data_IF_181927996365
#
_entry.id   IF_181927996365
#
_cell.length_a   1.000
_cell.length_b   1.000
_cell.length_c   1.000
_cell.angle_alpha   90.00
_cell.angle_beta   90.00
_cell.angle_gamma   90.00
#
_symmetry.space_group_name_H-M   'P 1'
#
loop_
_entity.id
_entity.type
_entity.pdbx_description
1 polymer ?
#
# COMPACT_ATOMS: atom_id res chain seq x y z
N UNK A 1 1.27 -7.58 1.04
CA UNK A 1 3.06 -7.25 0.91
C UNK A 1 3.64 -7.95 1.57
N UNK A 2 4.39 -9.24 0.99
CA UNK A 2 4.34 -10.58 2.10
C UNK A 2 5.92 -10.79 2.54
N UNK A 3 6.74 -10.30 2.04
CA UNK A 3 8.24 -10.11 2.75
C UNK A 3 8.36 -8.90 3.68
N UNK A 4 7.96 -7.92 4.10
CA UNK A 4 8.35 -7.01 4.59
C UNK A 4 9.12 -5.67 4.27
N UNK A 5 9.01 -5.34 2.87
CA UNK A 5 9.77 -4.76 1.95
C UNK A 5 8.50 -3.58 1.90
N UNK A 6 9.12 -2.56 2.50
CA UNK A 6 8.33 -0.87 2.02
C UNK A 6 8.55 -0.60 1.14
N UNK A 7 7.48 -0.95 0.05
CA UNK A 7 7.33 0.00 -1.02
C UNK A 7 7.37 1.64 -0.91
N UNK A 8 8.17 2.18 -2.00
CA UNK A 8 7.87 3.66 -2.64
C UNK A 8 7.39 3.65 -3.92
N UNK A 9 6.34 4.16 -4.31
CA UNK A 9 5.55 3.58 -5.58
C UNK A 9 4.76 5.06 -6.02
N UNK A 10 4.80 4.94 -7.10
CA UNK A 10 3.86 6.13 -8.45
C UNK A 10 2.14 5.70 -7.87
N UNK A 11 1.49 6.37 -7.36
CA UNK A 11 0.33 6.33 -7.72
C UNK A 11 -0.91 5.92 -8.29
N UNK A 12 -0.33 4.87 -8.90
CA UNK A 12 -0.90 4.79 -10.35
C UNK A 12 -1.66 3.59 -10.41
N UNK A 13 -2.79 3.45 -11.23
CA UNK A 13 -3.46 1.88 -11.02
C UNK A 13 -3.84 0.97 -10.05
N UNK A 14 -3.47 -0.40 -10.24
CA UNK A 14 -2.88 -1.03 -9.10
C UNK A 14 -2.69 -0.83 -7.60
N UNK A 15 -1.19 0.02 -8.28
CA UNK A 15 -0.03 0.52 -7.03
C UNK A 15 -0.88 1.59 -5.94
N UNK A 16 -1.92 2.13 -6.92
CA UNK A 16 -2.72 3.14 -6.44
C UNK A 16 -4.06 2.90 -4.80
N UNK A 17 -4.47 1.29 -5.51
CA UNK A 17 -5.42 1.13 -4.74
C UNK A 17 -4.87 -0.15 -3.49
N UNK A 18 -3.31 -0.80 -3.72
CA UNK A 18 -2.80 -1.65 -3.51
C UNK A 18 -1.72 -0.79 -2.06
N UNK A 19 -1.45 0.15 -1.97
CA UNK A 19 -0.23 0.99 -1.61
C UNK A 19 -1.03 2.19 -0.74
N UNK A 20 -1.39 2.06 0.33
CA UNK A 20 -2.22 3.35 1.12
C UNK A 20 -0.57 4.22 1.61
N UNK A 21 -0.83 5.66 1.58
CA UNK A 21 0.43 6.11 2.08
C UNK A 21 0.86 5.93 3.62
N UNK A 22 1.74 5.78 4.22
CA UNK A 22 1.89 5.81 5.23
C UNK A 22 1.68 7.70 5.90
N UNK A 23 1.19 7.49 7.03
CA UNK A 23 0.83 8.82 8.16
C UNK A 23 1.41 8.64 9.28
N UNK A 24 2.26 9.64 9.49
CA UNK A 24 3.09 9.41 10.94
C UNK A 24 1.74 9.40 12.45
N UNK A 25 1.11 10.34 11.80
CA UNK A 25 0.17 11.13 12.94
C UNK A 25 -0.90 9.91 13.86
N UNK A 26 -1.28 8.87 12.94
CA UNK A 26 -2.09 7.86 12.84
C UNK A 26 -1.75 6.63 12.96
N UNK A 27 -0.15 6.54 12.27
CA UNK A 27 0.69 5.32 12.13
C UNK A 27 -0.55 4.30 11.40
N UNK A 28 -0.97 4.49 10.29
CA UNK A 28 -1.48 4.35 9.66
C UNK A 28 -1.05 3.99 8.44
N UNK A 29 -1.21 3.36 7.00
CA UNK A 29 -0.78 3.13 5.71
C UNK A 29 0.63 2.30 6.15
N UNK A 30 0.78 1.76 4.49
CA UNK A 30 1.35 0.62 3.58
C UNK A 30 2.95 0.94 3.04
N UNK A 31 3.09 2.35 3.13
CA UNK A 31 4.50 2.11 2.03
C UNK A 31 4.57 3.96 1.94
N UNK A 32 4.99 4.11 1.26
CA UNK A 32 5.36 5.58 0.47
C UNK A 32 5.11 5.66 -1.04
N UNK A 33 3.98 6.65 -1.63
CA UNK A 33 3.76 7.13 -2.90
C UNK A 33 3.74 8.66 -3.09
N UNK A 34 4.10 8.77 -4.35
CA UNK A 34 4.26 10.02 -5.00
C UNK A 34 2.90 9.89 -6.39
N UNK A 35 2.35 10.98 -6.68
CA UNK A 35 1.39 11.11 -7.42
C UNK A 35 1.59 11.40 -8.89
N UNK A 36 2.94 12.35 -9.25
CA UNK A 36 2.95 12.44 -10.31
C UNK A 36 4.95 12.00 -11.30
N UNK A 37 4.72 11.42 -12.26
CA UNK A 37 6.04 10.89 -12.33
C UNK A 37 6.49 12.06 -12.81
N UNK A 38 7.53 12.77 -11.78
CA UNK A 38 8.04 13.77 -11.90
C UNK A 38 9.09 13.26 -10.62
N UNK A 39 10.52 13.54 -10.93
CA UNK A 39 11.84 13.37 -10.43
C UNK A 39 11.77 14.32 -8.65
N UNK A 40 11.19 15.33 -8.95
CA UNK A 40 11.22 15.74 -7.66
C UNK A 40 10.39 15.10 -6.54
N UNK A 41 8.75 14.84 -6.99
CA UNK A 41 8.12 13.91 -6.41
C UNK A 41 8.62 12.48 -5.49
N UNK A 42 9.44 11.83 -6.68
CA UNK A 42 9.90 9.95 -6.24
C UNK A 42 10.83 10.72 -4.90
N UNK A 43 11.79 11.78 -5.02
CA UNK A 43 13.06 12.46 -4.27
C UNK A 43 12.43 12.27 -3.29
N UNK A 44 11.39 13.63 -3.16
CA UNK A 44 10.47 13.26 -1.54
C UNK A 44 10.00 12.55 -0.94
N UNK A 45 9.24 11.64 -1.72
CA UNK A 45 8.84 10.27 -1.14
C UNK A 45 9.79 9.49 -0.98
N UNK A 46 11.41 9.52 -1.36
CA UNK A 46 12.27 8.71 -0.83
C UNK A 46 12.80 9.64 0.07
N UNK A 47 13.00 10.42 0.24
CA UNK A 47 13.54 11.51 1.36
C UNK A 47 12.71 10.84 2.79
N UNK A 48 11.21 11.14 2.49
CA UNK A 48 10.22 10.76 4.09
C UNK A 48 10.58 9.10 4.17
N UNK A 49 10.63 8.33 3.41
CA UNK A 49 10.97 6.48 3.24
C UNK A 49 12.68 6.32 4.26
N UNK A 50 13.52 7.37 3.58
CA UNK A 50 14.83 6.79 4.56
C UNK A 50 14.41 7.80 5.83
N UNK A 51 14.52 8.25 5.66
CA UNK A 51 14.02 9.41 7.82
C UNK A 51 13.40 8.36 8.66
N UNK A 52 11.98 7.86 8.25
CA UNK A 52 11.63 6.84 8.40
C UNK A 52 12.57 5.74 8.92
N UNK A 53 12.79 4.85 8.24
CA UNK A 53 13.79 4.20 8.81
C UNK A 53 15.15 4.36 9.19
N UNK A 54 15.78 5.55 8.81
CA UNK A 54 16.97 5.95 10.24
C UNK A 54 16.61 6.44 11.26
N UNK A 55 15.19 7.35 11.32
CA UNK A 55 14.82 7.85 13.03
C UNK A 55 13.65 6.96 13.25
N UNK A 56 12.85 6.45 12.85
CA UNK A 56 11.11 6.02 13.37
C UNK A 56 11.41 4.82 13.02
N UNK A 57 12.16 3.54 13.88
CA UNK A 57 12.55 2.45 13.75
C UNK A 57 10.87 1.91 14.03
N UNK A 58 10.47 2.17 15.45
CA UNK A 58 8.95 1.73 15.57
C UNK A 58 7.80 1.42 14.41
N UNK A 59 7.59 2.99 14.00
CA UNK A 59 7.04 3.20 13.27
C UNK A 59 7.25 2.59 11.79
N UNK A 60 8.84 2.20 11.48
CA UNK A 60 9.08 0.85 10.54
C UNK A 60 8.55 -0.42 10.54
N UNK A 61 8.90 -0.30 11.33
CA UNK A 61 8.41 -2.31 12.10
C UNK A 61 6.72 -2.28 12.28
N UNK A 62 5.87 -1.45 12.21
CA UNK A 62 4.82 -0.74 12.19
C UNK A 62 4.29 -1.16 10.74
N UNK A 63 5.20 -0.51 9.53
CA UNK A 63 4.80 -0.47 8.78
C UNK A 63 5.10 -1.69 7.82
N UNK A 64 5.52 -2.65 8.30
CA UNK A 64 6.10 -3.86 7.67
C UNK A 64 5.38 -5.02 8.39
N UNK A 65 4.75 -4.98 9.64
CA UNK A 65 3.87 -5.84 10.50
C UNK A 65 2.49 -5.64 9.31
N UNK A 66 1.31 -4.28 9.23
CA UNK A 66 0.78 -4.15 9.36
C UNK A 66 1.06 -4.23 7.31
N UNK A 67 1.84 -4.50 6.14
CA UNK A 67 2.02 -4.68 4.81
C UNK A 67 2.24 -6.27 5.20
N UNK A 68 2.53 -6.61 6.01
CA UNK A 68 2.89 -8.57 6.01
C UNK A 68 1.39 -9.49 6.47
N UNK A 69 0.40 -8.28 6.87
CA UNK A 69 -0.85 -8.58 7.41
C UNK A 69 -2.21 -8.41 6.38
N UNK A 70 -1.93 -8.01 5.48
CA UNK A 70 -2.54 -7.91 4.26
C UNK A 70 -2.56 -9.31 3.63
N UNK A 71 -4.19 -9.40 3.53
CA UNK A 71 -4.98 -11.11 2.49
C UNK A 71 -4.60 -10.13 1.11
N UNK A 72 -3.61 -10.49 0.79
CA UNK A 72 -3.10 -10.23 -0.87
C UNK A 72 -3.86 -11.59 -1.51
N UNK A 73 -3.92 -12.84 -1.05
CA UNK A 73 -4.16 -14.43 -1.43
C UNK A 73 -4.97 -13.84 -3.05
N UNK A 74 -4.90 -15.22 -3.91
CA UNK A 74 -5.74 -15.35 -4.87
C UNK A 74 -6.76 -15.78 -4.30
N UNK A 75 -7.74 -16.45 -3.61
CA UNK A 75 -8.76 -17.11 -3.14
C UNK A 75 -9.73 -15.87 -2.61
N UNK A 76 -8.81 -14.26 -1.81
CA UNK A 76 -9.58 -13.23 -1.90
C UNK A 76 -9.51 -12.36 -3.01
N UNK A 77 -9.16 -12.80 -3.96
CA UNK A 77 -9.06 -12.14 -4.78
C UNK A 77 -10.71 -12.69 -5.84
N UNK A 78 -10.56 -13.84 -5.95
CA UNK A 78 -11.46 -15.18 -6.73
C UNK A 78 -13.02 -14.98 -6.33
N UNK A 79 -12.60 -14.43 -4.58
CA UNK A 79 -14.12 -14.01 -3.89
C UNK A 79 -14.51 -12.66 -4.76
N UNK A 80 -14.27 -11.71 -4.38
CA UNK A 80 -14.51 -10.29 -5.08
C UNK A 80 -14.87 -10.34 -6.36
N UNK A 81 -14.51 -11.34 -7.41
CA UNK A 81 -15.24 -11.81 -8.61
C UNK A 81 -16.36 -12.10 -8.34
N UNK A 82 -16.35 -13.23 -7.59
CA UNK A 82 -17.84 -14.26 -6.90
C UNK A 82 -19.02 -13.33 -7.00
N UNK A 83 -18.76 -12.50 -5.84
CA UNK A 83 -19.61 -11.39 -5.51
C UNK A 83 -20.01 -10.72 -6.39
N UNK A 84 -19.52 -10.03 -7.57
CA UNK A 84 -19.35 -9.27 -8.58
C UNK A 84 -20.37 -10.20 -9.60
N UNK A 85 -19.98 -11.68 -10.29
CA UNK A 85 -20.94 -12.43 -10.81
C UNK A 85 -22.86 -12.73 -10.35
N UNK A 86 -22.26 -12.88 -8.79
CA UNK A 86 -23.52 -13.16 -8.35
C UNK A 86 -24.55 -11.74 -8.19
N UNK A 87 -23.87 -10.96 -8.04
CA UNK A 87 -24.81 -9.30 -8.02
C UNK A 87 -25.75 -9.16 -9.45
N UNK A 88 -24.61 -9.44 -10.38
CA UNK A 88 -24.82 -9.40 -11.79
C UNK A 88 -25.70 -10.44 -12.48
N UNK A 89 -26.37 -11.60 -11.83
CA UNK A 89 -27.21 -12.85 -12.04
C UNK A 89 -28.48 -11.87 -11.49
N UNK A 90 -28.55 -11.55 -10.18
CA UNK A 90 -29.99 -11.33 -10.03
C UNK A 90 -30.37 -9.49 -10.07
N UNK A 91 -29.39 -9.17 -10.82
CA UNK A 91 -29.89 -7.87 -11.49
C UNK A 91 -30.49 -7.59 -12.58
N UNK A 92 -30.59 -9.11 -13.21
CA UNK A 92 -31.50 -9.62 -14.19
C UNK A 92 -33.17 -9.43 -14.46
#
# INVERSE_FOLDING_TARGET
MNYGTIPVVHAVGGLRDTVQPFNPYDESGLGWTFDSAEVGKLIHALGNCLLTYREYKKSWEGIQRRGMMQDLSWDHAAQNYEEVLVAAKYQW
#
